data_IF_603766258058
#
_entry.id   IF_603766258058
#
_cell.length_a   1.000
_cell.length_b   1.000
_cell.length_c   1.000
_cell.angle_alpha   90.00
_cell.angle_beta   90.00
_cell.angle_gamma   90.00
#
_symmetry.space_group_name_H-M   'P 1'
#
loop_
_entity.id
_entity.type
_entity.pdbx_description
1 polymer ?
#
# COMPACT_ATOMS: atom_id res chain seq x y z
N UNK A 1 37.84 44.53 -28.43
CA UNK A 1 39.26 44.25 -28.36
C UNK A 1 39.77 43.16 -27.15
N UNK A 2 40.55 42.40 -27.42
CA UNK A 2 40.29 41.15 -26.35
C UNK A 2 38.97 40.21 -25.96
N UNK A 3 38.35 38.72 -26.86
CA UNK A 3 39.47 37.59 -27.06
C UNK A 3 39.85 37.39 -25.72
N UNK A 4 39.43 35.75 -26.01
CA UNK A 4 39.42 34.43 -25.06
C UNK A 4 38.68 34.13 -23.77
N UNK A 5 37.74 32.61 -23.86
CA UNK A 5 38.11 31.45 -24.75
C UNK A 5 37.82 30.29 -23.50
N UNK A 6 37.55 29.94 -24.13
CA UNK A 6 37.46 28.12 -23.89
C UNK A 6 36.36 28.09 -22.61
N UNK A 7 35.62 26.70 -22.74
CA UNK A 7 35.61 25.21 -22.50
C UNK A 7 36.00 24.70 -21.70
N UNK A 8 35.29 24.17 -21.23
CA UNK A 8 35.34 23.03 -20.04
C UNK A 8 34.06 21.99 -19.89
N UNK A 9 33.98 20.52 -21.11
CA UNK A 9 33.33 19.79 -20.96
C UNK A 9 33.98 18.54 -20.57
N UNK A 10 33.51 18.00 -20.63
CA UNK A 10 33.76 16.19 -20.01
C UNK A 10 34.56 15.70 -19.13
N UNK A 11 35.06 14.73 -18.52
CA UNK A 11 35.79 13.96 -17.26
C UNK A 11 35.13 13.81 -15.62
N UNK A 12 34.52 12.89 -15.52
CA UNK A 12 34.51 11.46 -15.63
C UNK A 12 33.65 10.29 -15.40
N UNK A 13 33.15 9.94 -16.52
CA UNK A 13 32.30 8.46 -16.11
C UNK A 13 33.16 7.26 -16.44
N UNK A 14 33.50 6.81 -15.18
CA UNK A 14 34.33 5.44 -15.16
C UNK A 14 34.83 4.91 -13.80
N UNK A 15 33.78 4.66 -12.93
CA UNK A 15 34.09 4.06 -11.15
C UNK A 15 32.82 3.14 -11.35
N UNK A 16 32.13 2.49 -12.43
CA UNK A 16 31.17 1.74 -11.61
C UNK A 16 30.94 0.55 -12.28
N UNK A 17 32.16 -0.12 -12.43
CA UNK A 17 32.32 -1.36 -12.74
C UNK A 17 33.16 -2.54 -12.48
N UNK A 18 33.91 -2.50 -11.21
CA UNK A 18 34.58 -3.05 -10.43
C UNK A 18 33.87 -3.97 -9.08
N UNK A 19 32.23 -3.82 -8.97
CA UNK A 19 31.94 -4.21 -7.37
C UNK A 19 31.53 -5.43 -7.83
N UNK A 20 30.79 -6.35 -8.82
CA UNK A 20 30.58 -7.77 -9.14
C UNK A 20 31.62 -8.55 -9.69
N UNK A 21 32.52 -8.69 -9.09
CA UNK A 21 33.17 -9.97 -9.67
C UNK A 21 33.72 -10.47 -8.63
N UNK A 22 33.45 -11.55 -7.98
CA UNK A 22 33.85 -12.92 -7.16
C UNK A 22 32.51 -13.46 -6.47
N UNK A 23 32.04 -14.64 -6.84
CA UNK A 23 31.51 -15.31 -5.91
C UNK A 23 30.98 -16.82 -6.99
N UNK A 24 31.90 -17.34 -6.91
CA UNK A 24 31.37 -18.87 -6.96
C UNK A 24 32.15 -20.16 -6.76
N UNK A 25 31.72 -20.65 -6.60
CA UNK A 25 31.54 -22.30 -6.22
C UNK A 25 32.55 -21.99 -4.88
N UNK A 26 31.79 -22.99 -3.70
CA UNK A 26 32.04 -24.10 -3.29
C UNK A 26 31.07 -25.61 -3.67
N UNK A 27 31.72 -26.40 -2.92
CA UNK A 27 31.17 -27.80 -3.57
C UNK A 27 30.51 -28.36 -2.84
N UNK A 28 29.59 -29.03 -3.19
CA UNK A 28 29.47 -30.85 -2.57
C UNK A 28 30.08 -32.04 -2.59
N UNK A 29 29.85 -32.45 -1.32
CA UNK A 29 28.95 -33.36 -0.68
C UNK A 29 29.11 -33.76 0.55
N UNK A 30 28.05 -34.49 1.40
CA UNK A 30 26.98 -35.95 1.13
C UNK A 30 26.61 -36.05 1.73
N UNK A 31 25.48 -37.33 1.89
CA UNK A 31 24.45 -38.01 2.39
C UNK A 31 24.97 -38.68 3.08
N UNK A 32 24.82 -40.19 4.24
CA UNK A 32 23.74 -40.62 5.12
C UNK A 32 23.01 -40.46 6.00
N UNK A 33 22.06 -41.75 6.27
CA UNK A 33 21.28 -42.48 5.71
C UNK A 33 19.75 -42.13 6.04
N UNK A 34 18.50 -42.43 5.24
CA UNK A 34 17.19 -41.92 5.33
C UNK A 34 16.82 -43.49 6.46
N UNK A 35 16.18 -43.07 7.53
CA UNK A 35 15.29 -44.19 8.03
C UNK A 35 13.95 -43.97 7.81
N UNK A 36 13.14 -45.13 7.34
CA UNK A 36 11.99 -45.51 6.52
C UNK A 36 11.16 -44.99 8.00
N UNK A 37 10.88 -44.40 8.47
CA UNK A 37 9.30 -43.86 9.37
C UNK A 37 8.05 -43.90 8.46
N UNK A 38 6.73 -45.15 8.32
CA UNK A 38 5.84 -45.59 7.61
C UNK A 38 4.96 -44.43 7.85
N UNK A 39 5.16 -43.54 7.30
CA UNK A 39 3.72 -42.58 7.24
C UNK A 39 3.26 -43.13 6.38
N UNK A 40 1.33 -43.17 7.35
CA UNK A 40 0.43 -43.98 6.84
C UNK A 40 -0.59 -42.71 6.30
N UNK A 41 -0.94 -42.53 4.91
CA UNK A 41 -1.78 -42.11 4.31
C UNK A 41 -2.76 -41.47 4.79
N UNK A 42 -2.96 -40.93 6.35
CA UNK A 42 -4.47 -40.48 6.80
C UNK A 42 -5.39 -39.56 5.14
N UNK A 43 -6.15 -40.28 4.57
CA UNK A 43 -6.65 -39.31 3.82
C UNK A 43 -7.99 -39.05 4.75
N UNK A 44 -8.09 -37.74 5.07
CA UNK A 44 -8.73 -36.34 5.66
C UNK A 44 -9.52 -36.09 4.33
N UNK A 45 -10.75 -36.82 3.93
CA UNK A 45 -11.55 -36.50 3.12
C UNK A 45 -11.94 -34.80 3.30
N UNK A 46 -11.43 -34.31 1.86
CA UNK A 46 -11.68 -33.06 1.81
C UNK A 46 -12.76 -32.19 1.58
N UNK A 47 -14.02 -33.11 1.85
CA UNK A 47 -15.29 -33.07 1.55
C UNK A 47 -16.11 -32.34 2.48
N UNK A 48 -15.68 -32.03 4.06
CA UNK A 48 -15.89 -31.27 5.10
C UNK A 48 -15.93 -30.03 5.16
N UNK A 49 -15.06 -29.53 4.45
CA UNK A 49 -15.36 -27.83 4.10
C UNK A 49 -16.19 -26.76 3.53
N UNK A 50 -17.12 -28.13 2.50
CA UNK A 50 -18.16 -27.53 1.48
C UNK A 50 -19.06 -27.43 2.70
N UNK A 51 -19.53 -27.08 3.83
CA UNK A 51 -20.63 -25.99 4.02
C UNK A 51 -21.03 -24.75 3.41
N UNK A 52 -21.70 -24.49 2.74
CA UNK A 52 -21.90 -23.28 1.98
C UNK A 52 -22.50 -22.14 3.10
N UNK A 53 -21.24 -21.40 3.45
CA UNK A 53 -21.61 -19.95 4.51
C UNK A 53 -22.47 -19.25 3.34
N UNK A 54 -22.97 -19.19 4.50
CA UNK A 54 -24.41 -18.52 4.30
C UNK A 54 -24.42 -16.81 3.46
N UNK A 55 -24.08 -16.59 2.58
CA UNK A 55 -23.48 -15.41 1.39
C UNK A 55 -24.55 -14.37 2.11
N UNK A 56 -25.81 -14.47 2.19
CA UNK A 56 -26.96 -13.31 2.32
C UNK A 56 -26.95 -12.86 3.86
N UNK A 57 -26.14 -13.05 4.73
CA UNK A 57 -26.32 -12.26 5.90
C UNK A 57 -25.05 -11.51 6.54
N UNK A 58 -23.74 -11.32 5.95
CA UNK A 58 -22.93 -10.68 5.94
C UNK A 58 -22.49 -9.14 5.96
N UNK A 59 -23.84 -8.85 5.21
CA UNK A 59 -23.21 -7.52 4.06
C UNK A 59 -23.93 -6.42 4.83
N UNK A 60 -24.35 -6.30 5.52
CA UNK A 60 -24.80 -4.83 6.63
C UNK A 60 -24.84 -4.76 7.83
N UNK A 61 -23.94 -5.33 8.50
CA UNK A 61 -23.08 -4.49 9.27
C UNK A 61 -22.56 -3.00 9.32
N UNK A 62 -23.26 -2.27 9.41
CA UNK A 62 -23.21 -0.13 9.36
C UNK A 62 -21.68 -0.27 9.38
N UNK A 63 -21.23 0.39 8.74
CA UNK A 63 -19.47 0.56 8.74
C UNK A 63 -20.04 2.02 9.32
N UNK A 64 -19.16 1.99 10.12
CA UNK A 64 -18.80 3.49 10.64
C UNK A 64 -17.88 4.09 9.79
N UNK A 65 -18.15 5.80 9.82
CA UNK A 65 -17.36 6.71 8.90
C UNK A 65 -15.49 6.27 9.07
N UNK A 66 -14.88 5.93 9.92
CA UNK A 66 -13.62 5.33 10.33
C UNK A 66 -13.29 4.17 9.78
N UNK A 67 -14.24 3.05 9.93
CA UNK A 67 -14.25 1.93 8.92
C UNK A 67 -14.06 2.32 7.28
N UNK A 68 -15.22 2.93 7.19
CA UNK A 68 -15.03 3.34 5.60
C UNK A 68 -13.84 4.35 4.89
N UNK A 69 -13.39 5.37 6.16
CA UNK A 69 -12.15 5.74 5.93
C UNK A 69 -11.07 5.23 5.27
N UNK A 70 -10.74 4.20 6.45
CA UNK A 70 -9.83 2.88 6.15
C UNK A 70 -10.07 2.35 5.22
N UNK A 71 -11.40 1.48 4.92
CA UNK A 71 -11.42 1.45 3.08
C UNK A 71 -10.95 1.61 2.38
N UNK A 72 -10.48 3.17 2.68
CA UNK A 72 -10.82 3.50 1.34
C UNK A 72 -8.92 3.96 0.58
N UNK A 73 -8.34 3.91 2.59
CA UNK A 73 -7.20 4.05 2.41
C UNK A 73 -5.87 2.71 2.21
N UNK A 74 -6.80 1.71 1.53
CA UNK A 74 -6.12 0.24 2.07
C UNK A 74 -5.04 0.00 1.24
N UNK A 75 -4.52 0.92 0.07
CA UNK A 75 -3.15 1.14 -0.73
C UNK A 75 -2.01 1.88 -0.05
N UNK A 76 -2.55 2.98 0.70
CA UNK A 76 -1.72 3.47 1.55
C UNK A 76 -1.56 2.53 3.16
N UNK A 77 -2.32 1.80 3.78
CA UNK A 77 -1.98 0.43 4.78
C UNK A 77 -1.04 -0.48 4.29
N UNK A 78 -1.29 -1.21 2.53
CA UNK A 78 -0.32 -1.86 2.25
C UNK A 78 0.95 -1.39 1.98
N UNK A 79 0.84 -0.25 1.62
CA UNK A 79 2.37 0.41 1.58
C UNK A 79 3.24 1.03 2.61
N UNK A 80 2.69 1.05 3.85
CA UNK A 80 3.07 0.96 5.58
C UNK A 80 3.06 -0.61 5.64
N UNK A 81 2.57 -1.39 5.31
CA UNK A 81 2.78 -2.57 6.01
C UNK A 81 3.66 -3.73 5.18
N UNK A 82 3.94 -3.12 3.81
CA UNK A 82 4.76 -3.50 3.34
C UNK A 82 6.54 -3.05 3.59
N UNK A 83 6.35 -2.09 3.94
CA UNK A 83 7.28 -1.15 4.54
C UNK A 83 7.94 -1.59 6.01
N UNK A 84 6.82 -2.23 6.71
CA UNK A 84 7.38 -2.80 8.06
C UNK A 84 7.59 -4.56 7.94
N UNK A 85 6.83 -4.90 7.00
CA UNK A 85 7.26 -6.39 6.92
C UNK A 85 8.66 -6.38 5.62
N UNK A 86 8.78 -6.08 5.38
CA UNK A 86 9.83 -6.46 3.88
C UNK A 86 10.78 -5.41 3.30
N UNK A 87 10.57 -4.30 4.38
CA UNK A 87 11.63 -3.22 4.70
C UNK A 87 12.42 -3.38 5.55
N UNK A 88 13.78 -3.35 4.99
CA UNK A 88 15.09 -3.15 6.14
C UNK A 88 15.24 -2.97 6.99
N UNK A 89 16.10 -2.93 8.33
CA UNK A 89 16.41 -2.42 9.78
C UNK A 89 15.69 -0.91 9.52
N UNK A 90 17.13 -0.15 8.86
CA UNK A 90 17.26 1.19 7.92
C UNK A 90 15.67 1.81 7.67
N UNK A 91 14.96 1.10 6.83
CA UNK A 91 13.75 1.56 6.26
C UNK A 91 12.78 1.17 7.22
N UNK A 92 12.57 0.53 8.71
CA UNK A 92 11.96 0.68 9.29
C UNK A 92 11.86 1.82 10.16
N UNK A 93 13.01 2.71 10.59
CA UNK A 93 13.28 3.82 11.29
C UNK A 93 13.41 4.78 10.17
N UNK A 94 13.29 4.96 9.13
CA UNK A 94 13.23 6.50 8.45
C UNK A 94 12.22 6.31 7.34
N UNK A 95 12.05 5.20 6.45
CA UNK A 95 10.67 5.51 5.24
C UNK A 95 9.36 5.06 5.91
N UNK A 96 9.58 3.80 6.60
CA UNK A 96 7.80 3.45 7.07
C UNK A 96 7.71 4.23 8.42
N UNK A 97 8.11 5.31 8.97
CA UNK A 97 7.22 6.60 9.88
C UNK A 97 6.38 7.48 8.66
N UNK A 98 6.79 7.70 7.87
CA UNK A 98 6.63 8.69 6.43
C UNK A 98 5.67 7.50 5.79
N UNK A 99 5.65 6.53 5.68
CA UNK A 99 4.64 5.65 4.86
C UNK A 99 3.40 5.68 5.89
N UNK A 100 3.28 6.05 7.59
CA UNK A 100 2.75 5.85 8.97
C UNK A 100 1.80 6.93 8.47
N UNK A 101 2.69 7.98 8.30
CA UNK A 101 1.83 9.25 8.30
C UNK A 101 1.15 9.87 7.16
N UNK A 102 1.77 9.33 5.73
CA UNK A 102 0.88 8.87 5.01
C UNK A 102 -0.68 8.44 5.38
N UNK A 103 -0.87 7.48 5.29
CA UNK A 103 -1.56 6.35 6.10
C UNK A 103 -2.61 6.99 6.56
N UNK A 104 -1.96 7.56 7.66
CA UNK A 104 -2.83 8.29 8.90
C UNK A 104 -3.73 9.85 8.32
N UNK A 105 -3.35 10.61 7.54
CA UNK A 105 -3.57 11.76 6.47
C UNK A 105 -4.37 11.29 5.70
N UNK A 106 -4.40 10.30 4.86
CA UNK A 106 -5.33 9.50 3.86
C UNK A 106 -6.77 9.31 4.88
N UNK A 107 -6.40 8.38 5.54
CA UNK A 107 -7.72 8.58 6.51
C UNK A 107 -8.31 9.54 7.54
N UNK A 108 -7.70 10.65 7.85
CA UNK A 108 -7.79 12.12 7.96
C UNK A 108 -8.71 12.82 6.60
N UNK A 109 -8.23 12.72 6.26
CA UNK A 109 -9.48 13.33 4.39
C UNK A 109 -10.18 12.92 4.04
N UNK A 110 -9.95 11.10 4.47
CA UNK A 110 -11.22 10.02 3.63
C UNK A 110 -12.23 10.41 5.05
N UNK A 111 -12.14 10.35 5.97
CA UNK A 111 -13.04 10.62 7.28
C UNK A 111 -13.79 12.32 7.08
N UNK A 112 -13.37 13.06 6.42
CA UNK A 112 -13.83 14.43 6.55
C UNK A 112 -14.51 14.68 4.83
N UNK A 113 -14.20 13.97 3.94
CA UNK A 113 -14.53 13.49 2.85
C UNK A 113 -16.50 13.62 3.14
N UNK A 114 -16.45 11.85 3.97
CA UNK A 114 -17.36 11.17 4.01
C UNK A 114 -18.34 12.07 5.22
N UNK A 115 -17.78 12.83 6.36
CA UNK A 115 -18.65 14.32 7.28
C UNK A 115 -19.21 14.89 6.03
N UNK A 116 -18.71 15.26 5.40
CA UNK A 116 -18.97 16.44 4.29
C UNK A 116 -20.06 16.19 3.39
N UNK A 117 -19.83 14.94 2.91
CA UNK A 117 -20.85 14.14 1.82
C UNK A 117 -22.21 13.51 2.78
N UNK A 118 -21.71 14.14 3.71
CA UNK A 118 -22.97 13.44 5.25
C UNK A 118 -23.47 11.77 4.76
N UNK A 119 -22.44 11.09 4.89
CA UNK A 119 -22.20 9.63 5.02
C UNK A 119 -22.98 9.09 6.25
N UNK A 120 -23.13 9.42 7.31
CA UNK A 120 -23.81 9.16 7.98
C UNK A 120 -25.59 9.05 8.54
N UNK A 121 -25.83 10.31 7.56
CA UNK A 121 -27.14 10.82 7.25
C UNK A 121 -27.71 10.01 5.88
N UNK A 122 -27.22 9.37 4.86
CA UNK A 122 -27.41 8.80 4.11
C UNK A 122 -28.40 7.07 4.12
N UNK A 123 -29.69 7.42 3.99
CA UNK A 123 -30.72 6.58 4.77
C UNK A 123 -30.69 4.79 4.15
N UNK A 124 -29.83 5.15 2.65
CA UNK A 124 -30.05 3.97 2.27
C UNK A 124 -28.52 3.14 2.12
N UNK A 125 -28.47 1.33 1.50
CA UNK A 125 -26.94 1.40 1.53
C UNK A 125 -26.11 1.81 0.33
N UNK A 126 -27.06 2.05 -0.91
CA UNK A 126 -26.82 2.48 -2.25
C UNK A 126 -26.17 4.07 -2.31
N UNK A 127 -27.01 4.85 -1.38
CA UNK A 127 -26.75 6.45 -1.67
C UNK A 127 -25.29 5.83 -0.80
N UNK A 128 -24.84 5.12 0.54
CA UNK A 128 -23.69 5.05 1.57
C UNK A 128 -22.71 4.74 0.22
N UNK A 129 -22.75 3.69 -0.37
CA UNK A 129 -22.46 3.41 -1.74
C UNK A 129 -21.70 4.48 -2.81
N UNK A 130 -22.37 5.03 -3.19
CA UNK A 130 -21.90 6.37 -4.09
C UNK A 130 -21.49 7.56 -3.23
N UNK A 131 -21.52 7.68 -2.25
CA UNK A 131 -20.67 8.62 -1.23
C UNK A 131 -19.01 8.34 -0.87
N UNK A 132 -19.06 6.79 -0.73
CA UNK A 132 -17.98 5.94 -0.58
C UNK A 132 -16.98 6.39 -1.68
N UNK A 133 -17.62 5.92 -2.78
CA UNK A 133 -17.19 5.98 -4.19
C UNK A 133 -16.98 7.26 -4.51
N UNK A 134 -17.47 8.25 -4.20
CA UNK A 134 -17.09 9.75 -4.65
C UNK A 134 -16.12 10.15 -3.73
N UNK A 135 -15.96 10.13 -2.16
CA UNK A 135 -14.79 10.14 -1.45
C UNK A 135 -13.39 9.98 -1.69
N UNK A 136 -13.81 8.31 -2.72
CA UNK A 136 -12.47 7.98 -2.86
C UNK A 136 -12.00 8.39 -4.30
N UNK A 137 -12.91 8.74 -5.30
CA UNK A 137 -12.69 9.34 -6.54
C UNK A 137 -11.79 10.53 -6.10
N UNK A 138 -12.53 11.55 -5.37
CA UNK A 138 -12.02 13.28 -5.10
C UNK A 138 -9.94 13.08 -4.62
N UNK A 139 -10.04 11.68 -4.18
CA UNK A 139 -8.89 11.58 -3.02
C UNK A 139 -7.96 11.00 -4.65
N UNK A 140 -8.22 10.21 -5.16
CA UNK A 140 -7.27 9.76 -6.28
C UNK A 140 -6.97 11.00 -7.29
N UNK A 141 -8.68 11.77 -7.51
CA UNK A 141 -7.93 12.48 -8.73
C UNK A 141 -7.06 13.98 -8.01
N UNK A 142 -7.65 14.15 -6.83
CA UNK A 142 -6.04 15.34 -6.32
C UNK A 142 -5.30 15.06 -5.01
N UNK A 143 -5.20 13.76 -5.55
CA UNK A 143 -3.84 13.17 -4.77
C UNK A 143 -3.73 12.06 -5.10
N UNK A 144 -2.88 11.92 -6.58
CA UNK A 144 -1.74 11.11 -7.73
C UNK A 144 -1.20 10.97 -6.44
N UNK A 145 -0.39 9.59 -7.21
CA UNK A 145 0.66 9.12 -6.59
C UNK A 145 0.98 8.43 -5.26
N UNK A 146 -0.16 8.33 -4.65
CA UNK A 146 -0.18 8.08 -3.04
C UNK A 146 0.56 9.09 -2.34
N UNK A 147 0.85 10.72 -2.72
CA UNK A 147 1.93 11.29 -2.02
C UNK A 147 1.20 13.02 -1.61
N UNK A 148 0.50 13.08 -0.53
CA UNK A 148 -0.15 13.97 0.08
C UNK A 148 1.06 15.15 0.46
N UNK A 149 1.08 15.84 -0.77
CA UNK A 149 1.40 17.64 -0.41
C UNK A 149 0.49 18.63 0.38
N UNK A 150 0.84 19.53 1.31
CA UNK A 150 0.01 20.25 1.11
C UNK A 150 -0.53 20.81 0.05
N UNK A 151 0.05 21.16 -0.75
CA UNK A 151 -1.02 21.85 -2.33
C UNK A 151 -2.33 20.25 -2.85
N UNK A 152 -1.79 19.31 -2.70
CA UNK A 152 -2.82 18.27 -2.61
C UNK A 152 -3.86 18.04 -1.84
N UNK A 153 -3.56 18.44 -0.64
CA UNK A 153 -4.42 18.78 0.42
C UNK A 153 -5.30 20.05 -0.07
N UNK A 154 -4.83 21.23 0.32
CA UNK A 154 -5.62 21.96 0.03
C UNK A 154 -6.51 21.82 -1.34
N UNK A 155 -6.05 21.58 -2.76
CA UNK A 155 -7.21 20.92 -3.39
C UNK A 155 -8.22 20.15 -3.65
N UNK A 156 -7.74 19.09 -2.66
CA UNK A 156 -8.84 18.43 -2.12
C UNK A 156 -9.70 18.78 -1.43
N UNK A 157 -9.70 19.88 -0.33
CA UNK A 157 -10.41 20.38 0.19
C UNK A 157 -11.09 21.19 -0.29
N UNK A 158 -10.81 22.23 -1.20
CA UNK A 158 -11.00 23.01 -2.04
C UNK A 158 -12.52 22.42 -3.02
N UNK A 159 -11.94 21.35 -3.67
CA UNK A 159 -12.98 20.51 -4.49
C UNK A 159 -14.19 19.74 -3.56
N UNK A 160 -13.86 18.95 -2.15
CA UNK A 160 -14.86 19.25 -1.16
C UNK A 160 -16.05 19.78 -0.58
N UNK A 161 -15.44 21.27 -0.90
CA UNK A 161 -16.14 22.51 -0.67
C UNK A 161 -16.97 23.60 -1.78
N UNK A 162 -16.95 22.09 -2.86
CA UNK A 162 -17.72 22.74 -4.16
C UNK A 162 -18.82 21.74 -4.75
N UNK A 163 -19.18 20.55 -3.75
CA UNK A 163 -20.17 19.47 -4.09
C UNK A 163 -21.31 20.06 -3.62
#
# INVERSE_FOLDING_TARGET
MGWFGKQAEDVVDSDLKSYYKQQTLQEKPAEPPRTAAEVQPQSATLESLTQPIPEAKLQSRDKTVSQIAMDNCVEYEKAFSNCLLRGTLWERFTSCPTQKTMHDKCVELQTLALQVLNFEQAGDDETKMKIKAQADDLMIRHVPNLTITEANVEAFKSALSSE
#
